data_IF_963480454367
#
_entry.id   IF_963480454367
#
_cell.length_a   1.000
_cell.length_b   1.000
_cell.length_c   1.000
_cell.angle_alpha   90.00
_cell.angle_beta   90.00
_cell.angle_gamma   90.00
#
_symmetry.space_group_name_H-M   'P 1'
#
loop_
_entity.id
_entity.type
_entity.pdbx_description
1 polymer ?
#
# COMPACT_ATOMS: atom_id res chain seq x y z
N UNK A 1 -0.54 -50.27 -42.82
CA UNK A 1 -0.30 -49.33 -42.53
C UNK A 1 -1.12 -48.80 -40.79
N UNK A 2 -0.60 -49.51 -39.45
CA UNK A 2 -1.06 -49.00 -38.42
C UNK A 2 -0.36 -49.16 -36.90
N UNK A 3 0.98 -49.30 -36.85
CA UNK A 3 1.59 -49.62 -35.88
C UNK A 3 2.51 -48.89 -35.54
N UNK A 4 2.33 -47.61 -36.09
CA UNK A 4 3.13 -46.13 -35.49
C UNK A 4 2.66 -44.93 -35.15
N UNK A 5 1.25 -45.26 -35.00
CA UNK A 5 0.30 -43.96 -34.80
C UNK A 5 0.48 -44.48 -33.04
N UNK A 6 0.73 -45.35 -32.55
CA UNK A 6 0.31 -46.07 -31.61
C UNK A 6 1.54 -45.77 -30.52
N UNK A 7 2.58 -45.80 -30.92
CA UNK A 7 4.05 -45.37 -30.40
C UNK A 7 4.44 -43.67 -30.22
N UNK A 8 3.65 -43.25 -30.95
CA UNK A 8 4.32 -41.47 -31.10
C UNK A 8 3.58 -41.57 -29.60
N UNK A 9 1.90 -41.58 -29.89
CA UNK A 9 1.19 -41.11 -28.57
C UNK A 9 1.49 -41.71 -27.34
N UNK A 10 2.66 -42.84 -26.65
CA UNK A 10 3.11 -42.96 -26.10
C UNK A 10 4.39 -42.20 -25.54
N UNK A 11 5.24 -42.07 -26.43
CA UNK A 11 6.48 -41.48 -26.38
C UNK A 11 6.30 -39.59 -25.98
N UNK A 12 5.14 -38.98 -26.17
CA UNK A 12 4.61 -37.59 -25.70
C UNK A 12 4.14 -38.09 -24.63
N UNK A 13 3.19 -39.00 -24.32
CA UNK A 13 2.73 -38.88 -22.97
C UNK A 13 3.79 -39.21 -21.85
N UNK A 14 5.22 -39.91 -21.75
CA UNK A 14 5.96 -40.22 -20.92
C UNK A 14 6.79 -39.22 -21.08
N UNK A 15 6.74 -38.26 -22.17
CA UNK A 15 8.13 -36.79 -21.76
C UNK A 15 7.09 -36.06 -21.01
N UNK A 16 6.11 -35.87 -20.91
CA UNK A 16 5.21 -34.91 -20.53
C UNK A 16 5.27 -35.36 -19.40
N UNK A 17 4.59 -36.78 -18.59
CA UNK A 17 5.09 -37.33 -17.18
C UNK A 17 6.68 -37.30 -16.38
N UNK A 18 7.65 -37.25 -16.96
CA UNK A 18 8.41 -37.33 -16.43
C UNK A 18 9.22 -35.67 -16.50
N UNK A 19 8.40 -34.67 -18.00
CA UNK A 19 8.31 -33.16 -17.59
C UNK A 19 8.04 -32.55 -15.97
N UNK A 20 6.93 -33.33 -15.73
CA UNK A 20 6.03 -33.00 -14.66
C UNK A 20 7.07 -33.40 -13.26
N UNK A 21 7.43 -34.52 -13.13
CA UNK A 21 8.21 -34.68 -12.12
C UNK A 21 9.43 -33.98 -11.82
N UNK A 22 9.84 -33.80 -12.71
CA UNK A 22 11.31 -33.27 -12.35
C UNK A 22 11.03 -31.77 -11.93
N UNK A 23 10.12 -30.60 -13.16
CA UNK A 23 9.81 -29.69 -12.15
C UNK A 23 9.19 -29.11 -11.24
N UNK A 24 8.28 -30.33 -10.68
CA UNK A 24 8.07 -30.45 -9.42
C UNK A 24 8.97 -30.71 -8.41
N UNK A 25 9.92 -31.53 -8.14
CA UNK A 25 10.76 -31.70 -7.78
C UNK A 25 12.08 -30.35 -7.71
N UNK A 26 12.11 -29.51 -8.63
CA UNK A 26 12.81 -28.02 -8.33
C UNK A 26 12.09 -27.22 -7.84
N UNK A 27 10.53 -27.15 -8.02
CA UNK A 27 9.92 -26.20 -7.15
C UNK A 27 9.98 -27.08 -5.26
N UNK A 28 9.35 -27.69 -5.04
CA UNK A 28 9.88 -28.50 -3.23
C UNK A 28 11.42 -28.21 -3.42
N UNK A 29 12.41 -28.61 -3.76
CA UNK A 29 13.23 -28.03 -3.23
C UNK A 29 13.85 -26.73 -3.28
N UNK A 30 13.16 -26.04 -4.32
CA UNK A 30 13.26 -24.19 -3.66
C UNK A 30 12.50 -24.13 -2.28
N UNK A 31 11.29 -24.63 -2.21
CA UNK A 31 9.85 -24.41 -1.58
C UNK A 31 10.97 -24.67 0.28
N UNK A 32 11.31 -25.65 0.07
CA UNK A 32 12.36 -26.12 1.51
C UNK A 32 13.83 -25.39 1.33
N UNK A 33 14.21 -24.11 0.73
CA UNK A 33 14.94 -23.42 0.50
C UNK A 33 16.93 -24.50 0.38
N UNK A 34 16.59 -25.35 -0.62
CA UNK A 34 17.47 -26.36 -0.63
C UNK A 34 18.30 -26.02 -2.03
N UNK A 35 18.62 -24.67 -2.21
CA UNK A 35 19.43 -24.02 -3.51
C UNK A 35 20.35 -24.59 -4.47
N UNK A 36 20.80 -25.71 -3.41
CA UNK A 36 22.11 -26.36 -4.38
C UNK A 36 21.25 -27.12 -4.77
N UNK A 37 20.06 -28.30 -4.09
CA UNK A 37 19.82 -29.01 -4.86
C UNK A 37 18.46 -28.91 -6.12
N UNK A 38 17.92 -27.51 -5.95
CA UNK A 38 16.52 -26.80 -7.02
C UNK A 38 18.12 -26.43 -8.27
N UNK A 39 19.30 -26.13 -7.77
CA UNK A 39 20.08 -25.81 -8.64
C UNK A 39 20.75 -26.84 -9.87
N UNK A 40 21.10 -27.97 -8.96
CA UNK A 40 21.06 -29.44 -9.67
C UNK A 40 20.18 -29.53 -10.75
N UNK A 41 18.91 -29.77 -10.08
CA UNK A 41 17.43 -30.65 -10.53
C UNK A 41 17.54 -29.29 -11.84
N UNK A 42 17.17 -28.18 -11.80
CA UNK A 42 16.79 -27.17 -12.77
C UNK A 42 17.92 -27.39 -13.89
N UNK A 43 19.38 -27.50 -13.63
CA UNK A 43 19.96 -27.90 -14.90
C UNK A 43 19.98 -29.11 -15.44
N UNK A 44 19.72 -30.26 -14.89
CA UNK A 44 18.91 -31.55 -14.83
C UNK A 44 17.53 -31.29 -15.99
N UNK A 45 16.91 -30.39 -15.87
CA UNK A 45 15.68 -29.91 -16.90
C UNK A 45 16.21 -29.37 -17.78
N UNK A 46 16.55 -28.21 -17.63
CA UNK A 46 17.79 -28.03 -19.32
C UNK A 46 18.30 -28.71 -20.20
N UNK A 47 18.97 -29.64 -19.47
CA UNK A 47 19.41 -31.05 -20.57
C UNK A 47 18.37 -31.53 -20.97
N UNK A 48 17.15 -31.59 -20.53
CA UNK A 48 16.60 -32.54 -21.15
C UNK A 48 15.15 -31.46 -21.98
N UNK A 49 14.90 -30.22 -21.45
CA UNK A 49 14.10 -29.53 -21.82
C UNK A 49 14.77 -28.05 -22.12
N UNK A 50 15.78 -28.21 -23.31
CA UNK A 50 16.55 -26.61 -23.36
C UNK A 50 15.60 -25.51 -23.27
N UNK A 51 14.25 -25.32 -24.32
CA UNK A 51 13.16 -24.50 -24.25
C UNK A 51 12.70 -23.81 -22.68
N UNK A 52 12.81 -24.85 -21.70
CA UNK A 52 12.15 -24.60 -20.26
C UNK A 52 12.47 -23.19 -19.76
N UNK A 53 11.53 -22.43 -19.85
CA UNK A 53 11.91 -20.93 -19.46
C UNK A 53 11.80 -20.60 -17.92
N UNK A 54 10.89 -21.76 -17.68
CA UNK A 54 11.02 -21.88 -16.09
C UNK A 54 12.40 -22.60 -15.01
N UNK A 55 12.57 -23.60 -16.16
CA UNK A 55 13.67 -24.14 -15.42
C UNK A 55 15.32 -23.03 -15.40
N UNK A 56 15.56 -22.06 -16.22
CA UNK A 56 16.39 -21.35 -16.05
C UNK A 56 16.12 -20.13 -15.22
N UNK A 57 14.62 -19.61 -14.93
CA UNK A 57 14.48 -18.94 -13.82
C UNK A 57 14.74 -19.44 -12.47
N UNK A 58 14.79 -20.65 -12.39
CA UNK A 58 14.54 -21.55 -11.10
C UNK A 58 16.33 -21.58 -10.87
N UNK A 59 17.16 -21.67 -11.50
CA UNK A 59 18.92 -22.10 -11.83
C UNK A 59 19.04 -20.79 -11.89
N UNK A 60 18.84 -19.79 -12.05
CA UNK A 60 19.44 -18.39 -12.14
C UNK A 60 19.07 -17.79 -10.11
N UNK A 61 17.38 -17.80 -9.84
CA UNK A 61 17.39 -17.98 -8.36
C UNK A 61 17.99 -18.52 -7.57
N UNK A 62 18.42 -19.87 -7.59
CA UNK A 62 19.06 -20.32 -7.10
C UNK A 62 20.54 -20.08 -6.87
N UNK A 63 21.34 -19.73 -8.22
CA UNK A 63 22.54 -19.35 -8.04
C UNK A 63 22.91 -17.62 -7.46
N UNK A 64 21.68 -17.02 -7.10
CA UNK A 64 21.41 -15.71 -6.36
C UNK A 64 21.21 -15.99 -4.99
N UNK A 65 20.94 -17.09 -4.45
CA UNK A 65 20.28 -17.41 -3.78
C UNK A 65 21.68 -18.21 -2.70
N UNK A 66 22.88 -18.83 -3.45
CA UNK A 66 24.00 -18.80 -2.66
C UNK A 66 24.88 -18.35 -3.56
N UNK A 67 25.08 -16.53 -3.79
CA UNK A 67 25.85 -16.01 -3.73
C UNK A 67 26.43 -16.02 -4.86
N UNK A 68 26.24 -17.20 -5.92
CA UNK A 68 27.08 -17.16 -7.37
C UNK A 68 26.40 -16.05 -8.24
N UNK A 69 26.54 -14.65 -8.23
CA UNK A 69 25.85 -13.69 -8.64
C UNK A 69 26.53 -13.90 -9.85
N UNK A 70 28.29 -14.03 -10.29
CA UNK A 70 28.60 -13.96 -11.76
C UNK A 70 27.73 -14.96 -12.87
N UNK A 71 27.74 -16.17 -12.05
CA UNK A 71 26.87 -17.29 -13.06
C UNK A 71 25.40 -16.83 -13.09
N UNK A 72 24.67 -15.99 -12.31
CA UNK A 72 23.14 -16.03 -12.26
C UNK A 72 22.49 -15.35 -13.46
N UNK A 73 23.43 -14.26 -13.90
CA UNK A 73 22.88 -13.67 -14.83
C UNK A 73 22.50 -14.62 -16.56
N UNK A 74 23.49 -15.15 -16.39
CA UNK A 74 22.95 -15.77 -18.11
C UNK A 74 21.10 -16.28 -17.87
N UNK A 75 21.06 -17.79 -17.00
CA UNK A 75 20.29 -17.88 -16.76
C UNK A 75 18.93 -16.68 -16.90
N UNK A 76 18.28 -16.08 -15.97
CA UNK A 76 17.89 -15.22 -16.21
C UNK A 76 17.72 -14.37 -17.49
N UNK A 77 18.56 -13.89 -18.01
CA UNK A 77 18.76 -13.59 -19.59
C UNK A 77 18.00 -14.62 -20.06
N UNK A 78 18.49 -15.81 -20.43
CA UNK A 78 17.80 -16.59 -21.24
C UNK A 78 16.50 -17.00 -20.84
N UNK A 79 15.72 -17.00 -19.79
CA UNK A 79 14.62 -17.02 -19.42
C UNK A 79 13.50 -15.77 -19.75
N UNK A 80 14.14 -14.82 -19.65
CA UNK A 80 13.60 -13.30 -20.38
C UNK A 80 13.33 -13.46 -21.73
N UNK A 81 14.71 -14.18 -22.09
CA UNK A 81 14.30 -14.45 -23.87
C UNK A 81 13.11 -15.40 -24.11
N UNK A 82 13.22 -16.21 -23.31
CA UNK A 82 11.72 -17.23 -23.32
C UNK A 82 10.44 -16.85 -22.61
N UNK A 83 10.59 -15.72 -23.00
CA UNK A 83 9.17 -14.67 -21.81
C UNK A 83 8.41 -15.74 -21.11
N UNK A 84 8.98 -15.99 -19.73
CA UNK A 84 8.97 -16.84 -18.52
C UNK A 84 7.97 -15.35 -17.45
N UNK A 85 7.00 -15.54 -17.44
CA UNK A 85 5.87 -14.77 -17.04
C UNK A 85 6.11 -14.16 -16.00
N UNK A 86 7.26 -13.76 -15.57
CA UNK A 86 7.30 -12.86 -13.89
C UNK A 86 8.69 -11.96 -14.42
N UNK A 87 8.35 -10.91 -15.41
CA UNK A 87 9.58 -10.07 -15.38
C UNK A 87 9.96 -9.36 -14.20
N UNK A 88 9.29 -9.14 -13.33
CA UNK A 88 9.94 -8.14 -12.51
C UNK A 88 10.60 -9.32 -11.48
N UNK A 89 10.25 -10.43 -10.93
CA UNK A 89 11.01 -11.37 -10.59
C UNK A 89 12.85 -11.34 -11.48
N UNK A 90 12.33 -11.17 -12.23
CA UNK A 90 13.71 -11.92 -13.70
C UNK A 90 14.43 -10.38 -13.74
N UNK A 91 14.11 -8.94 -13.99
CA UNK A 91 14.47 -7.82 -13.70
C UNK A 91 14.98 -7.60 -12.38
N UNK A 92 14.29 -7.85 -11.20
CA UNK A 92 15.09 -7.49 -9.70
C UNK A 92 16.44 -8.16 -9.47
N UNK A 93 16.09 -9.85 -9.61
CA UNK A 93 17.32 -10.41 -10.04
C UNK A 93 18.52 -10.46 -10.93
N UNK A 94 18.37 -9.58 -11.92
CA UNK A 94 19.15 -9.35 -12.86
C UNK A 94 19.94 -7.74 -12.18
N UNK A 95 18.79 -7.09 -11.45
CA UNK A 95 19.68 -5.75 -10.89
C UNK A 95 20.23 -6.19 -9.56
N UNK A 96 20.14 -7.58 -8.57
CA UNK A 96 20.65 -8.41 -7.36
C UNK A 96 21.98 -8.16 -8.52
N UNK A 97 22.12 -8.93 -9.69
CA UNK A 97 23.22 -9.83 -10.02
C UNK A 97 24.63 -8.59 -10.29
N UNK A 98 23.52 -7.57 -11.47
CA UNK A 98 24.43 -6.10 -12.00
C UNK A 98 25.14 -5.94 -10.47
N UNK A 99 24.51 -5.29 -9.34
CA UNK A 99 25.18 -4.59 -8.75
C UNK A 99 26.36 -5.71 -7.70
N UNK A 100 26.41 -6.75 -7.72
CA UNK A 100 27.40 -7.93 -7.54
C UNK A 100 28.46 -7.76 -7.97
N UNK A 101 28.18 -7.89 -9.04
CA UNK A 101 29.14 -8.48 -10.47
C UNK A 101 30.12 -7.02 -10.96
N UNK A 102 29.99 -5.83 -9.77
CA UNK A 102 30.31 -4.60 -10.16
C UNK A 102 30.09 -3.68 -11.75
N UNK A 103 28.72 -3.69 -11.87
CA UNK A 103 27.57 -2.86 -12.85
C UNK A 103 26.93 -1.78 -12.11
N UNK A 104 26.81 -1.13 -10.82
CA UNK A 104 25.78 -0.86 -10.51
C UNK A 104 25.03 0.39 -10.92
N UNK A 105 25.87 0.63 -12.66
CA UNK A 105 24.66 1.81 -13.15
C UNK A 105 23.52 0.70 -13.98
N UNK A 106 23.87 -0.53 -14.48
CA UNK A 106 23.10 -1.50 -15.02
C UNK A 106 21.83 -1.88 -14.00
N UNK A 107 22.57 -2.25 -12.56
CA UNK A 107 21.33 -2.12 -11.46
C UNK A 107 20.52 -1.13 -11.18
N UNK A 108 21.11 0.39 -11.28
CA UNK A 108 20.23 1.61 -11.02
C UNK A 108 19.32 1.26 -11.93
N UNK A 109 19.37 1.28 -13.17
CA UNK A 109 18.80 1.23 -14.48
C UNK A 109 17.71 0.65 -14.46
N UNK A 110 17.86 -1.17 -14.16
CA UNK A 110 16.73 -2.24 -14.02
C UNK A 110 16.06 -2.05 -12.93
N UNK A 111 16.70 -1.03 -11.80
CA UNK A 111 15.14 -0.77 -9.96
C UNK A 111 14.46 0.18 -10.73
N UNK A 112 14.80 1.18 -11.31
CA UNK A 112 14.47 2.36 -12.19
C UNK A 112 13.08 1.72 -12.99
N UNK A 113 13.32 1.17 -14.19
CA UNK A 113 12.20 0.50 -14.87
C UNK A 113 11.10 -0.86 -13.84
N UNK A 114 11.72 -1.02 -12.64
CA UNK A 114 10.77 -1.66 -12.10
C UNK A 114 10.06 -0.91 -11.17
N UNK A 115 10.44 0.16 -10.85
CA UNK A 115 9.70 1.52 -10.33
C UNK A 115 8.54 2.31 -11.12
N UNK A 116 9.21 2.35 -12.16
CA UNK A 116 8.15 2.80 -13.56
C UNK A 116 7.34 2.24 -14.05
N UNK A 117 7.15 0.75 -13.63
CA UNK A 117 5.96 -0.61 -13.63
C UNK A 117 5.35 -0.30 -12.57
N UNK A 118 5.71 -0.10 -11.78
CA UNK A 118 4.09 -0.36 -10.30
C UNK A 118 5.45 -1.30 -9.26
N UNK A 119 6.02 -1.49 -9.90
CA UNK A 119 7.02 -2.22 -8.32
C UNK A 119 7.15 -1.43 -7.26
N UNK A 120 6.02 -2.51 -6.10
CA UNK A 120 5.50 -1.79 -4.81
C UNK A 120 6.38 -2.22 -3.58
N UNK A 121 7.59 -2.66 -3.58
CA UNK A 121 7.86 -3.82 -2.78
C UNK A 121 9.19 -3.26 -1.96
N UNK A 122 9.11 -2.20 -1.00
CA UNK A 122 10.28 -1.28 -0.35
C UNK A 122 11.34 -2.06 -0.16
N UNK A 123 10.37 -2.93 1.32
CA UNK A 123 11.26 -3.91 1.95
C UNK A 123 12.32 -5.19 1.33
N UNK A 124 11.94 -5.19 -0.31
CA UNK A 124 13.21 -5.68 -0.94
C UNK A 124 14.35 -4.88 -1.49
N UNK A 125 14.17 -3.80 -1.49
CA UNK A 125 15.46 -2.70 -1.45
C UNK A 125 16.74 -3.10 -0.23
N UNK A 126 16.21 -3.01 0.35
CA UNK A 126 16.93 -3.44 2.24
C UNK A 126 17.72 -4.64 1.76
N UNK A 127 17.45 -6.00 0.75
CA UNK A 127 18.59 -6.95 0.12
C UNK A 127 19.87 -6.59 0.49
N UNK A 128 20.79 -7.17 1.08
CA UNK A 128 22.24 -6.96 1.21
C UNK A 128 23.06 -7.08 -0.27
N UNK A 129 22.57 -7.33 -1.22
CA UNK A 129 23.19 -7.65 -2.49
C UNK A 129 22.97 -5.91 -3.49
N UNK A 130 21.94 -5.43 -3.07
CA UNK A 130 22.00 -3.55 -3.07
C UNK A 130 22.92 -2.46 -2.04
N UNK A 131 23.92 -3.74 -1.36
CA UNK A 131 25.23 -2.72 -0.73
C UNK A 131 25.92 -1.81 -1.38
N UNK A 132 26.25 -2.16 -2.73
CA UNK A 132 26.67 -1.36 -3.88
C UNK A 132 26.11 -0.39 -3.86
N UNK A 133 24.54 0.08 -4.09
CA UNK A 133 24.12 1.11 -4.39
C UNK A 133 23.56 2.45 -3.12
N UNK A 134 24.14 1.87 -2.01
CA UNK A 134 23.76 2.88 -1.17
C UNK A 134 23.92 4.13 -1.35
N UNK A 135 25.74 4.25 -1.76
CA UNK A 135 26.27 5.64 -2.15
C UNK A 135 25.48 6.35 -3.11
N UNK A 136 24.84 5.80 -3.90
CA UNK A 136 24.22 6.09 -5.62
C UNK A 136 23.57 7.19 -5.46
N UNK A 137 23.70 8.45 -5.70
CA UNK A 137 22.32 9.63 -5.55
C UNK A 137 20.94 9.14 -5.93
N UNK A 138 21.30 8.10 -7.25
CA UNK A 138 19.68 7.42 -7.54
C UNK A 138 18.95 6.86 -6.86
N UNK A 139 19.72 6.18 -6.28
CA UNK A 139 18.87 4.83 -4.96
C UNK A 139 18.00 5.07 -4.24
N UNK A 140 17.91 6.35 -3.44
CA UNK A 140 17.15 6.90 -2.50
C UNK A 140 15.99 7.34 -3.62
N UNK A 141 15.88 7.62 -4.73
CA UNK A 141 14.35 8.08 -5.48
C UNK A 141 13.83 7.18 -6.05
N UNK A 142 14.74 6.02 -6.66
CA UNK A 142 14.09 4.49 -6.70
C UNK A 142 13.48 4.34 -5.49
N UNK A 143 13.90 4.54 -3.93
CA UNK A 143 12.97 3.41 -2.83
C UNK A 143 11.38 4.24 -2.63
N UNK A 144 11.94 5.96 -2.61
CA UNK A 144 10.87 6.82 -2.83
C UNK A 144 9.69 6.76 -3.72
N UNK A 145 9.98 5.96 -4.55
CA UNK A 145 9.53 6.17 -5.96
C UNK A 145 8.25 4.45 -5.94
N UNK A 146 9.32 3.11 -5.26
CA UNK A 146 8.60 2.34 -5.06
C UNK A 146 7.77 2.49 -3.64
N UNK A 147 8.39 3.39 -3.02
CA UNK A 147 7.47 3.39 -1.35
C UNK A 147 6.07 3.85 -1.67
N UNK A 148 5.93 4.66 -2.72
CA UNK A 148 5.13 5.36 -3.45
C UNK A 148 3.93 4.75 -4.58
N UNK A 149 4.62 3.36 -4.78
CA UNK A 149 3.54 2.31 -5.67
C UNK A 149 3.24 1.62 -4.62
N UNK A 150 3.60 1.34 -3.46
CA UNK A 150 3.12 0.81 -2.54
C UNK A 150 2.08 1.26 -2.14
N UNK A 151 2.17 2.44 -1.20
CA UNK A 151 1.67 3.34 -0.52
C UNK A 151 0.76 4.80 -1.21
N UNK A 152 0.27 4.49 -2.55
CA UNK A 152 -0.12 5.76 -3.33
C UNK A 152 -1.09 6.74 -2.71
N UNK A 153 -1.73 6.78 -1.35
CA UNK A 153 -2.41 7.77 -1.18
C UNK A 153 -1.92 8.39 0.30
N UNK A 154 -0.35 8.03 0.63
CA UNK A 154 0.65 8.79 0.88
C UNK A 154 1.47 9.44 -0.14
N UNK A 155 1.48 9.22 -1.22
CA UNK A 155 1.89 10.01 -1.98
C UNK A 155 1.05 11.27 -3.12
N UNK A 156 -0.02 11.39 -2.68
CA UNK A 156 -1.18 12.00 -3.12
C UNK A 156 -1.65 12.92 -2.25
N UNK A 157 -0.83 14.63 -2.78
CA UNK A 157 -1.12 15.39 -1.57
C UNK A 157 -2.83 15.38 -1.27
N UNK A 158 -3.37 15.13 -2.32
CA UNK A 158 -5.73 15.25 -2.17
C UNK A 158 -5.47 14.72 -0.94
N UNK A 159 -5.20 13.02 -0.77
CA UNK A 159 -5.37 12.34 0.14
C UNK A 159 -4.66 12.90 2.05
N UNK A 160 -3.63 13.67 1.85
CA UNK A 160 -3.64 14.62 2.77
C UNK A 160 -4.07 15.63 3.30
N UNK A 161 -5.25 16.32 2.77
CA UNK A 161 -5.55 17.71 2.77
C UNK A 161 -6.43 17.64 3.99
N UNK A 162 -6.22 16.64 5.00
CA UNK A 162 -7.35 16.12 6.52
C UNK A 162 -6.43 16.08 7.18
N UNK A 163 -5.28 15.72 6.85
CA UNK A 163 -3.80 15.20 8.05
C UNK A 163 -3.83 16.17 9.29
N UNK A 164 -4.20 17.72 9.03
CA UNK A 164 -4.21 18.16 9.93
C UNK A 164 -4.79 17.94 11.82
N UNK A 165 -5.71 17.13 11.41
CA UNK A 165 -6.72 16.74 12.23
C UNK A 165 -6.35 15.30 12.75
N UNK A 166 -4.96 14.28 12.49
CA UNK A 166 -4.45 13.54 12.89
C UNK A 166 -3.66 13.76 14.41
N UNK A 167 -4.24 13.14 15.44
CA UNK A 167 -3.35 13.50 16.85
C UNK A 167 -4.54 12.77 17.96
N UNK A 168 -3.66 12.65 18.73
CA UNK A 168 -4.56 12.16 20.01
C UNK A 168 -5.14 13.93 20.52
N UNK A 169 -6.57 13.93 21.34
CA UNK A 169 -7.17 15.54 21.78
C UNK A 169 -8.00 15.08 22.49
N UNK A 170 -8.12 16.17 24.00
CA UNK A 170 -8.88 16.87 24.31
C UNK A 170 -9.48 17.98 23.85
N UNK A 171 -11.11 17.30 23.77
CA UNK A 171 -11.94 18.48 22.95
C UNK A 171 -12.62 19.12 24.26
N UNK A 172 -12.85 20.63 23.65
CA UNK A 172 -13.72 21.35 24.99
C UNK A 172 -14.66 21.81 24.07
N UNK A 173 -15.88 21.96 24.74
CA UNK A 173 -17.25 22.49 24.33
C UNK A 173 -17.46 23.85 25.16
N UNK A 174 -17.69 25.07 25.27
CA UNK A 174 -17.93 26.04 25.82
C UNK A 174 -16.75 25.67 27.30
N UNK A 175 -15.64 25.65 26.77
CA UNK A 175 -14.79 25.67 28.08
C UNK A 175 -14.54 24.62 28.56
N UNK A 176 -15.81 23.30 28.79
CA UNK A 176 -15.59 22.32 29.45
C UNK A 176 -15.30 21.06 28.59
N UNK A 177 -14.30 19.80 29.41
CA UNK A 177 -13.94 18.71 28.56
C UNK A 177 -15.32 17.86 28.16
N UNK A 178 -15.28 18.32 26.74
CA UNK A 178 -16.56 17.29 26.66
C UNK A 178 -16.07 15.82 26.09
N UNK A 179 -14.50 15.52 25.96
CA UNK A 179 -13.97 13.90 25.88
C UNK A 179 -13.30 14.34 24.89
N UNK A 180 -12.57 12.81 24.94
CA UNK A 180 -11.65 12.84 23.96
C UNK A 180 -11.57 12.23 22.55
N UNK A 181 -10.28 12.00 21.45
CA UNK A 181 -10.83 11.72 20.54
C UNK A 181 -9.17 11.12 19.83
N UNK A 182 -8.73 10.33 19.41
CA UNK A 182 -7.74 9.77 18.49
C UNK A 182 -8.18 9.53 17.23
N UNK A 183 -7.21 10.61 16.14
CA UNK A 183 -7.38 9.87 14.91
C UNK A 183 -6.12 9.76 14.25
N UNK A 184 -6.31 8.56 13.37
CA UNK A 184 -4.97 8.02 13.00
C UNK A 184 -5.09 7.42 11.29
N UNK A 185 -3.70 7.64 10.76
CA UNK A 185 -3.84 6.59 9.71
C UNK A 185 -4.28 5.76 9.25
N UNK A 186 -5.28 4.99 8.47
CA UNK A 186 -5.93 3.61 8.22
C UNK A 186 -5.73 3.35 6.83
N UNK A 187 -5.97 2.12 6.40
CA UNK A 187 -5.33 1.39 5.36
C UNK A 187 -3.93 2.07 4.01
N UNK A 188 -3.33 1.68 4.89
CA UNK A 188 -2.14 2.64 3.84
C UNK A 188 -1.80 4.13 3.63
N UNK A 189 -2.53 4.54 4.34
CA UNK A 189 -2.94 6.18 4.41
C UNK A 189 -3.73 6.06 3.59
N UNK A 190 -4.84 5.42 2.80
CA UNK A 190 -6.19 5.87 1.78
C UNK A 190 -7.43 6.36 2.62
N UNK A 191 -7.13 6.51 4.41
CA UNK A 191 -8.66 6.38 5.38
C UNK A 191 -7.94 7.11 6.50
N UNK A 192 -8.10 8.28 7.15
CA UNK A 192 -8.01 7.97 8.28
C UNK A 192 -9.44 7.62 9.27
N UNK A 193 -8.65 6.66 10.77
CA UNK A 193 -9.82 6.55 11.20
C UNK A 193 -10.12 7.23 12.82
N UNK A 194 -11.14 7.78 13.09
CA UNK A 194 -11.05 8.42 14.32
C UNK A 194 -12.25 7.41 15.85
N UNK A 195 -11.76 7.31 16.10
CA UNK A 195 -12.22 7.07 17.76
C UNK A 195 -12.46 8.24 18.76
N UNK A 196 -13.80 8.55 18.87
CA UNK A 196 -14.32 9.70 19.84
C UNK A 196 -15.11 9.02 20.91
N UNK A 197 -15.06 9.10 22.44
CA UNK A 197 -15.74 8.64 23.74
C UNK A 197 -15.37 10.38 24.45
N UNK A 198 -16.42 10.16 25.02
CA UNK A 198 -17.52 11.81 26.24
C UNK A 198 -16.57 11.35 27.23
N UNK A 199 -16.37 12.54 27.81
CA UNK A 199 -15.12 12.75 29.43
C UNK A 199 -15.77 11.44 30.32
N UNK A 200 -17.43 11.49 30.39
CA UNK A 200 -17.99 10.65 31.32
C UNK A 200 -18.29 9.11 31.05
N UNK A 201 -17.72 8.76 29.56
CA UNK A 201 -17.76 7.45 29.68
C UNK A 201 -19.18 7.27 29.00
N UNK A 202 -20.04 8.06 28.63
CA UNK A 202 -21.65 8.07 28.04
C UNK A 202 -21.68 7.87 27.08
N UNK A 203 -21.10 8.34 26.37
CA UNK A 203 -21.28 8.10 24.89
C UNK A 203 -19.70 8.11 23.64
N UNK A 204 -20.24 7.22 23.02
CA UNK A 204 -18.57 6.25 22.17
C UNK A 204 -19.37 6.81 20.28
N UNK A 205 -18.29 6.63 19.83
CA UNK A 205 -18.53 7.25 18.05
C UNK A 205 -16.91 6.84 17.75
N UNK A 206 -17.01 6.14 15.74
CA UNK A 206 -16.20 6.16 15.43
C UNK A 206 -16.25 7.04 13.80
N UNK A 207 -15.31 7.38 13.35
CA UNK A 207 -15.68 7.51 11.53
C UNK A 207 -14.27 6.55 10.83
N UNK A 208 -14.65 6.69 9.47
CA UNK A 208 -13.62 6.21 8.73
C UNK A 208 -14.23 7.43 7.70
N UNK A 209 -12.51 8.08 7.53
CA UNK A 209 -12.82 9.74 6.39
C UNK A 209 -11.18 8.89 5.23
N UNK A 210 -12.13 9.11 4.10
CA UNK A 210 -11.22 8.69 2.90
C UNK A 210 -11.27 10.02 1.81
N UNK A 211 -10.56 10.35 0.68
CA UNK A 211 -10.73 11.28 -0.73
C UNK A 211 -11.16 9.86 -1.25
N UNK A 212 -12.56 10.49 -2.03
CA UNK A 212 -12.30 9.74 -3.71
C UNK A 212 -11.95 9.82 -4.70
N UNK A 213 -11.18 9.32 -4.86
CA UNK A 213 -10.51 10.34 -6.06
C UNK A 213 -11.21 10.17 -7.50
N UNK A 214 -12.76 9.43 -7.67
CA UNK A 214 -13.92 9.56 -8.69
C UNK A 214 -14.84 10.39 -8.46
N UNK A 215 -14.98 10.65 -7.30
CA UNK A 215 -15.64 11.82 -6.62
C UNK A 215 -14.85 13.09 -6.64
N UNK A 216 -13.50 13.26 -6.51
CA UNK A 216 -13.00 14.09 -5.86
C UNK A 216 -13.55 15.14 -4.79
N UNK A 217 -13.60 14.24 -3.82
CA UNK A 217 -13.80 14.88 -2.97
C UNK A 217 -13.36 13.93 -1.52
N UNK A 218 -13.70 14.42 -0.68
CA UNK A 218 -13.10 13.80 1.13
C UNK A 218 -14.63 13.44 1.57
N UNK A 219 -14.52 11.81 1.96
CA UNK A 219 -16.28 11.69 2.83
C UNK A 219 -15.56 11.09 3.79
N UNK A 220 -16.61 10.98 4.66
CA UNK A 220 -16.54 10.78 5.97
C UNK A 220 -17.98 9.86 6.34
N UNK A 221 -17.54 8.53 6.79
CA UNK A 221 -18.60 7.76 7.53
C UNK A 221 -18.82 8.12 8.69
N UNK A 222 -19.92 8.14 9.82
CA UNK A 222 -19.73 8.73 11.30
C UNK A 222 -20.93 7.52 11.63
N UNK A 223 -20.45 6.61 12.87
CA UNK A 223 -20.93 6.22 13.75
C UNK A 223 -21.01 6.27 15.33
N UNK A 224 -22.09 6.90 15.79
CA UNK A 224 -22.20 7.05 17.46
C UNK A 224 -22.97 5.77 18.20
N UNK A 225 -22.69 6.04 18.90
CA UNK A 225 -23.35 4.80 20.16
C UNK A 225 -24.97 5.15 20.54
N UNK A 226 -25.05 6.71 20.27
CA UNK A 226 -26.31 7.45 20.33
C UNK A 226 -27.80 6.71 19.08
N UNK A 227 -26.98 5.85 17.84
CA UNK A 227 -27.86 5.60 16.81
C UNK A 227 -28.07 6.73 15.47
N UNK A 228 -26.84 7.81 16.30
CA UNK A 228 -26.16 8.96 15.43
C UNK A 228 -25.64 8.34 13.85
N UNK A 229 -26.12 8.25 12.56
CA UNK A 229 -25.51 7.83 11.20
C UNK A 229 -25.21 8.85 10.71
N UNK A 230 -24.41 9.68 10.33
CA UNK A 230 -24.26 10.46 8.97
C UNK A 230 -22.91 9.84 7.72
N UNK A 231 -23.26 10.05 6.86
CA UNK A 231 -22.37 10.01 5.61
C UNK A 231 -22.33 11.52 4.64
N UNK A 232 -21.43 12.08 5.15
CA UNK A 232 -20.64 12.97 4.93
C UNK A 232 -20.02 13.34 3.74
N UNK A 233 -19.74 14.23 2.56
CA UNK A 233 -19.21 14.71 1.60
C UNK A 233 -18.38 16.13 2.05
N UNK A 234 -17.29 16.29 1.50
CA UNK A 234 -16.58 17.93 1.42
C UNK A 234 -17.14 18.18 0.29
N UNK A 235 -17.76 19.72 0.43
CA UNK A 235 -18.07 20.70 -0.58
C UNK A 235 -17.00 21.85 -0.61
N UNK A 236 -15.90 21.63 0.53
CA UNK A 236 -14.96 22.83 0.33
C UNK A 236 -13.59 22.34 1.00
N UNK A 237 -12.50 22.67 0.22
CA UNK A 237 -11.00 21.79 0.98
C UNK A 237 -10.35 22.59 0.75
N UNK A 238 -9.17 23.07 1.25
CA UNK A 238 -8.30 24.04 1.42
C UNK A 238 -7.02 24.09 2.39
N UNK A 239 -5.91 24.61 2.68
CA UNK A 239 -4.75 24.33 3.60
C UNK A 239 -5.46 25.18 4.93
N UNK A 240 -5.38 24.08 6.02
CA UNK A 240 -6.14 23.73 7.56
C UNK A 240 -7.64 24.43 7.54
N UNK A 241 -8.37 23.99 6.07
CA UNK A 241 -9.96 24.00 6.12
C UNK A 241 -10.87 22.83 5.64
N UNK A 242 -11.31 22.12 6.12
CA UNK A 242 -12.33 20.97 5.37
C UNK A 242 -13.71 21.36 5.53
N UNK A 243 -14.67 21.78 5.08
CA UNK A 243 -16.15 21.30 4.72
C UNK A 243 -16.86 20.39 4.44
N UNK A 244 -17.66 19.27 5.24
CA UNK A 244 -18.60 18.60 5.02
C UNK A 244 -20.12 19.04 5.00
N UNK A 245 -20.56 18.68 4.35
CA UNK A 245 -22.03 18.56 4.11
C UNK A 245 -22.82 17.37 4.06
N UNK A 246 -23.69 16.55 4.94
CA UNK A 246 -24.31 15.41 5.21
C UNK A 246 -25.67 15.23 5.39
N UNK A 247 -26.13 14.51 5.16
CA UNK A 247 -28.04 14.11 5.56
C UNK A 247 -28.48 13.31 6.61
N UNK A 248 -28.75 13.64 7.96
CA UNK A 248 -28.71 12.75 8.55
C UNK A 248 -30.45 12.75 8.82
N UNK A 249 -30.94 11.42 8.67
CA UNK A 249 -32.09 10.75 8.88
C UNK A 249 -32.90 10.84 10.27
N UNK A 250 -33.69 11.24 10.84
CA UNK A 250 -34.64 11.33 12.15
C UNK A 250 -35.71 10.96 12.07
N UNK A 251 -36.38 10.56 13.02
CA UNK A 251 -37.85 10.55 13.25
C UNK A 251 -38.77 11.93 12.63
N UNK A 252 -38.30 12.76 12.70
CA UNK A 252 -38.75 13.92 12.25
C UNK A 252 -38.57 14.67 10.67
N UNK A 253 -37.76 13.81 10.17
CA UNK A 253 -37.57 14.28 8.89
C UNK A 253 -35.65 14.31 8.45
N UNK A 254 -35.32 14.58 7.46
CA UNK A 254 -34.01 15.17 6.94
C UNK A 254 -33.65 15.86 7.37
N UNK A 255 -32.70 15.99 8.55
CA UNK A 255 -31.13 17.05 8.89
C UNK A 255 -30.78 17.39 7.84
N UNK A 256 -30.25 18.64 6.91
CA UNK A 256 -28.66 18.76 6.69
C UNK A 256 -27.87 18.93 7.43
N UNK A 257 -26.46 18.88 7.62
CA UNK A 257 -25.60 18.94 8.92
C UNK A 257 -24.44 19.48 7.97
N UNK A 258 -24.22 20.81 8.42
CA UNK A 258 -22.70 21.34 8.08
C UNK A 258 -21.42 21.19 8.93
N UNK A 259 -20.50 20.67 8.73
CA UNK A 259 -19.52 20.06 9.40
C UNK A 259 -18.14 20.77 8.69
N UNK A 260 -17.61 21.78 9.71
CA UNK A 260 -16.07 22.75 9.33
C UNK A 260 -15.11 22.10 10.27
N UNK A 261 -14.14 22.03 9.43
CA UNK A 261 -12.78 21.74 10.38
C UNK A 261 -11.62 22.99 10.44
N UNK A 262 -11.60 23.55 10.83
CA UNK A 262 -10.62 24.61 10.90
C UNK A 262 -9.00 24.50 11.70
N UNK A 263 -7.79 24.49 11.35
CA UNK A 263 -6.60 24.20 11.72
C UNK A 263 -6.10 25.13 12.64
N UNK A 264 -5.53 25.53 13.36
CA UNK A 264 -4.87 26.66 14.63
C UNK A 264 -3.39 26.12 14.71
N UNK A 265 -2.45 27.15 13.49
CA UNK A 265 -0.90 27.02 13.69
C UNK A 265 -0.17 27.32 14.82
N UNK A 266 -0.70 28.28 15.54
CA UNK A 266 -0.11 28.77 16.50
C UNK A 266 -0.22 27.87 17.81
N UNK A 267 -1.01 27.10 17.91
CA UNK A 267 -1.19 25.66 19.05
C UNK A 267 -1.03 24.77 18.62
N UNK A 268 -1.20 24.15 17.26
CA UNK A 268 -1.70 23.01 16.75
C UNK A 268 -2.90 22.89 17.30
N UNK A 269 -4.04 23.64 17.34
CA UNK A 269 -5.52 23.11 17.65
C UNK A 269 -6.60 23.22 16.32
N UNK A 270 -7.85 21.99 16.58
CA UNK A 270 -8.56 22.20 15.79
C UNK A 270 -9.98 22.53 15.87
N UNK A 271 -10.59 23.14 15.33
CA UNK A 271 -11.65 23.46 15.70
C UNK A 271 -12.83 22.83 14.89
N UNK A 272 -13.88 22.06 15.38
CA UNK A 272 -14.73 21.57 14.76
C UNK A 272 -15.96 22.23 15.11
N UNK A 273 -16.97 22.61 13.64
CA UNK A 273 -18.48 23.37 14.28
C UNK A 273 -19.19 22.45 13.41
N UNK A 274 -20.45 22.15 13.77
CA UNK A 274 -21.29 21.10 12.74
C UNK A 274 -22.43 22.60 13.06
N UNK A 275 -23.08 23.00 11.78
CA UNK A 275 -24.58 23.30 11.58
C UNK A 275 -25.39 22.50 11.49
N UNK A 276 -26.81 22.93 11.91
CA UNK A 276 -27.91 22.06 11.41
C UNK A 276 -29.02 22.76 10.41
N UNK A 277 -29.38 22.21 9.14
CA UNK A 277 -30.92 22.91 8.76
C UNK A 277 -31.52 21.68 8.26
N UNK A 278 -33.00 22.23 8.44
CA UNK A 278 -34.18 21.96 8.84
C UNK A 278 -35.23 22.52 7.31
N UNK A 279 -34.62 23.02 6.43
CA UNK A 279 -35.33 23.95 5.56
C UNK A 279 -34.93 24.06 4.41
N UNK A 280 -34.03 22.88 4.30
CA UNK A 280 -33.69 22.50 3.02
C UNK A 280 -31.91 23.61 2.81
N UNK A 281 -31.22 23.62 3.67
CA UNK A 281 -29.88 24.60 3.97
C UNK A 281 -30.35 26.11 3.44
N UNK A 282 -31.28 26.92 3.45
CA UNK A 282 -31.47 28.28 3.20
C UNK A 282 -31.27 28.99 5.00
N UNK A 283 -31.24 27.99 5.93
CA UNK A 283 -30.67 28.45 7.43
C UNK A 283 -30.18 27.63 7.97
N UNK A 284 -28.91 28.05 8.63
CA UNK A 284 -27.99 27.33 9.40
C UNK A 284 -28.39 27.48 10.88
N UNK A 285 -28.57 26.56 11.83
CA UNK A 285 -28.30 26.59 13.51
C UNK A 285 -26.91 26.26 13.58
N UNK A 286 -26.51 26.25 14.76
CA UNK A 286 -25.15 26.32 15.45
C UNK A 286 -25.78 24.72 16.55
N UNK A 287 -25.22 23.88 16.06
CA UNK A 287 -24.97 22.81 16.74
C UNK A 287 -24.70 22.09 17.50
N UNK A 288 -22.94 22.21 17.37
CA UNK A 288 -21.83 21.57 17.93
C UNK A 288 -20.66 22.21 17.46
N UNK A 289 -19.76 22.50 18.45
CA UNK A 289 -18.61 23.64 18.60
C UNK A 289 -17.37 22.78 19.72
N UNK A 290 -16.64 22.53 18.63
CA UNK A 290 -15.36 21.74 19.97
C UNK A 290 -13.89 22.11 19.80
N UNK A 291 -13.82 22.47 20.53
CA UNK A 291 -11.89 22.99 20.31
C UNK A 291 -11.41 21.70 20.67
N UNK A 292 -10.57 21.19 19.66
CA UNK A 292 -9.56 19.78 19.63
C UNK A 292 -8.20 20.53 20.33
N UNK A 293 -7.86 20.35 21.55
CA UNK A 293 -6.55 20.62 21.63
C UNK A 293 -5.64 19.26 21.87
N UNK A 294 -4.14 19.58 21.77
CA UNK A 294 -3.46 18.23 21.55
C UNK A 294 -3.54 17.54 23.15
N UNK A 295 -3.58 16.37 23.40
CA UNK A 295 -3.83 15.82 24.51
C UNK A 295 -2.36 15.75 25.34
N UNK A 296 -3.07 16.27 26.56
CA UNK A 296 -1.97 17.30 27.57
C UNK A 296 -1.45 18.14 27.45
N UNK A 297 -1.63 18.85 26.66
CA UNK A 297 -1.37 19.99 26.52
C UNK A 297 -2.03 21.42 27.11
N UNK A 298 -2.00 22.52 27.46
CA UNK A 298 -2.70 23.43 28.39
C UNK A 298 -3.92 24.03 27.50
N UNK A 299 -4.95 24.09 27.77
CA UNK A 299 -5.53 24.90 27.30
C UNK A 299 -6.06 26.24 26.60
N UNK A 300 -5.67 27.48 25.49
CA UNK A 300 -5.92 28.97 25.27
C UNK A 300 -6.28 29.55 26.15
N UNK A 301 -5.81 30.18 27.03
CA UNK A 301 -6.55 30.71 27.70
C UNK A 301 -7.01 30.69 29.29
N UNK A 302 -6.29 29.25 29.66
CA UNK A 302 -6.04 29.17 31.11
C UNK A 302 -5.26 29.87 31.94
#
# INVERSE_FOLDING_TARGET
MRSWLVLIGMLFASIAAAQSDIRQSVLDAAGHQQWDKAMLLASKWIDTDSSSAEAYFYRGLALVRTGQYAAAGAPFLKARSLHYPVPNAIDFNLAKVAAQTGDPDQAITLLQKLADRGFGSPGLLNDPAFAPLQDRKEFPSIRNQVEANKFPCLADPKFRQFDFWIGDWDVYMNGQLAGYNTITRAEGGCALHENWHSADGSHSGQSINYYDPVRQAWHQNWVGSGMDITDYVAEESREGYLRFVGKMKTSQGIVLKRMTFTYDPSNHSVLQFIEDSTDEGKTWTAGFRGLYIPHGSTPPGS
#
